data_IF_614559324978
#
_entry.id   IF_614559324978
#
_cell.length_a   1.000
_cell.length_b   1.000
_cell.length_c   1.000
_cell.angle_alpha   90.00
_cell.angle_beta   90.00
_cell.angle_gamma   90.00
#
_symmetry.space_group_name_H-M   'P 1'
#
loop_
_entity.id
_entity.type
_entity.pdbx_description
1 polymer ?
#
# COMPACT_ATOMS: atom_id res chain seq x y z
N UNK A 1 1.15 -47.79 -10.12
CA UNK A 1 1.51 -47.24 -11.50
C UNK A 1 -0.24 -46.33 -11.51
N UNK A 2 -0.28 -45.07 -11.86
CA UNK A 2 -1.31 -44.70 -12.18
C UNK A 2 -1.99 -45.17 -13.33
N UNK A 3 -3.35 -45.68 -13.63
CA UNK A 3 -3.55 -46.26 -14.87
C UNK A 3 -3.82 -44.97 -16.19
N UNK A 4 -4.09 -45.47 -16.64
CA UNK A 4 -3.81 -44.35 -18.60
C UNK A 4 -5.14 -43.68 -18.04
N UNK A 5 -6.22 -43.74 -18.06
CA UNK A 5 -7.64 -43.23 -17.54
C UNK A 5 -6.96 -42.00 -16.82
N UNK A 6 -6.34 -42.35 -15.76
CA UNK A 6 -6.19 -41.39 -14.15
C UNK A 6 -5.00 -40.26 -14.91
N UNK A 7 -4.39 -40.45 -16.11
CA UNK A 7 -3.28 -40.03 -16.38
C UNK A 7 -4.22 -38.45 -17.56
N UNK A 8 -4.53 -39.05 -18.26
CA UNK A 8 -5.73 -38.65 -19.47
C UNK A 8 -6.60 -37.74 -18.30
N UNK A 9 -7.56 -37.90 -17.42
CA UNK A 9 -8.14 -36.80 -16.65
C UNK A 9 -7.16 -36.00 -16.10
N UNK A 10 -5.79 -36.39 -15.55
CA UNK A 10 -4.92 -35.40 -15.27
C UNK A 10 -4.79 -34.39 -16.29
N UNK A 11 -4.02 -34.27 -17.19
CA UNK A 11 -3.61 -33.62 -18.28
C UNK A 11 -5.43 -32.97 -19.01
N UNK A 12 -6.11 -32.78 -19.18
CA UNK A 12 -7.63 -32.30 -19.02
C UNK A 12 -7.54 -31.63 -17.62
N UNK A 13 -7.37 -31.81 -16.76
CA UNK A 13 -7.81 -31.42 -15.84
C UNK A 13 -6.77 -30.12 -15.80
N UNK A 14 -5.21 -30.60 -15.69
CA UNK A 14 -4.39 -29.30 -16.24
C UNK A 14 -4.21 -28.21 -16.95
N UNK A 15 -4.74 -28.61 -18.32
CA UNK A 15 -4.95 -27.76 -19.38
C UNK A 15 -6.15 -27.19 -19.19
N UNK A 16 -7.47 -27.32 -18.59
CA UNK A 16 -8.58 -26.49 -18.16
C UNK A 16 -7.47 -25.27 -16.80
N UNK A 17 -7.13 -26.03 -15.98
CA UNK A 17 -6.48 -24.99 -15.18
C UNK A 17 -5.64 -24.08 -15.62
N UNK A 18 -4.62 -24.33 -16.63
CA UNK A 18 -4.03 -23.74 -17.80
C UNK A 18 -4.21 -22.36 -18.40
N UNK A 19 -5.98 -22.99 -19.03
CA UNK A 19 -7.14 -21.61 -19.84
C UNK A 19 -7.11 -21.13 -18.31
N UNK A 20 -7.74 -21.50 -17.68
CA UNK A 20 -8.04 -20.29 -16.27
C UNK A 20 -7.25 -19.00 -15.83
N UNK A 21 -6.05 -19.69 -15.80
CA UNK A 21 -4.97 -19.12 -15.80
C UNK A 21 -4.57 -17.80 -16.30
N UNK A 22 -4.42 -18.51 -17.60
CA UNK A 22 -4.04 -17.75 -18.77
C UNK A 22 -5.54 -16.54 -18.78
N UNK A 23 -7.04 -16.72 -18.61
CA UNK A 23 -7.37 -15.77 -18.45
C UNK A 23 -7.46 -14.80 -17.16
N UNK A 24 -6.98 -15.01 -16.25
CA UNK A 24 -6.96 -14.20 -15.02
C UNK A 24 -6.07 -13.42 -15.37
N UNK A 25 -4.82 -14.29 -16.04
CA UNK A 25 -3.44 -13.13 -16.48
C UNK A 25 -4.36 -11.64 -17.12
N UNK A 26 -5.14 -12.18 -18.27
CA UNK A 26 -5.39 -10.98 -19.13
C UNK A 26 -6.33 -9.93 -18.39
N UNK A 27 -7.14 -11.06 -17.44
CA UNK A 27 -7.83 -9.78 -16.91
C UNK A 27 -7.06 -8.64 -15.60
N UNK A 28 -6.18 -8.99 -15.22
CA UNK A 28 -5.10 -8.47 -14.26
C UNK A 28 -4.42 -7.69 -15.00
N UNK A 29 -3.85 -7.47 -15.87
CA UNK A 29 -3.08 -6.88 -17.20
C UNK A 29 -3.71 -5.84 -17.50
N UNK A 30 -4.82 -6.20 -18.12
CA UNK A 30 -6.08 -4.87 -18.18
C UNK A 30 -6.31 -4.21 -16.98
N UNK A 31 -6.52 -4.61 -15.85
CA UNK A 31 -6.57 -3.80 -14.49
C UNK A 31 -5.32 -3.26 -14.03
N UNK A 32 -4.56 -3.75 -14.87
CA UNK A 32 -3.05 -3.14 -14.55
C UNK A 32 -2.67 -1.63 -14.84
N UNK A 33 -3.14 -1.82 -16.36
CA UNK A 33 -2.77 -1.22 -17.22
C UNK A 33 -3.78 0.03 -17.08
N UNK A 34 -5.18 -0.26 -16.75
CA UNK A 34 -5.59 1.30 -16.27
C UNK A 34 -5.31 2.20 -15.41
N UNK A 35 -5.08 0.93 -14.26
CA UNK A 35 -4.04 1.67 -13.13
C UNK A 35 -2.97 2.91 -12.90
N UNK A 36 -2.26 2.19 -14.04
CA UNK A 36 -1.32 2.48 -14.92
C UNK A 36 -1.26 3.68 -15.58
N UNK A 37 -2.73 4.26 -16.64
CA UNK A 37 -2.81 5.21 -17.06
C UNK A 37 -3.21 6.08 -15.87
N UNK A 38 -4.52 5.56 -15.20
CA UNK A 38 -4.58 6.39 -14.11
C UNK A 38 -3.40 7.77 -13.39
N UNK A 39 -2.41 6.64 -12.90
CA UNK A 39 -1.06 7.56 -12.22
C UNK A 39 -0.36 8.30 -13.41
N UNK A 40 -0.12 7.51 -14.77
CA UNK A 40 0.02 9.31 -15.63
C UNK A 40 -0.84 10.12 -15.63
N UNK A 41 -1.60 9.73 -15.41
CA UNK A 41 -2.59 11.11 -15.54
C UNK A 41 -2.65 12.36 -14.24
N UNK A 42 -2.04 11.31 -13.23
CA UNK A 42 -2.01 12.28 -12.09
C UNK A 42 -0.88 12.62 -12.10
N UNK A 43 0.04 12.17 -12.37
CA UNK A 43 1.88 12.74 -12.01
C UNK A 43 1.87 14.11 -12.46
N UNK A 44 1.50 14.99 -13.73
CA UNK A 44 1.50 16.07 -13.43
C UNK A 44 0.95 17.27 -12.83
N UNK A 45 -0.62 17.13 -12.50
CA UNK A 45 -1.12 17.40 -11.77
C UNK A 45 -0.10 17.76 -9.69
N UNK A 46 0.57 16.57 -9.40
CA UNK A 46 1.47 16.15 -8.43
C UNK A 46 2.56 16.61 -7.84
N UNK A 47 3.04 16.82 -9.18
CA UNK A 47 4.15 17.65 -9.75
C UNK A 47 4.30 19.18 -9.81
N UNK A 48 3.14 19.49 -10.32
CA UNK A 48 2.65 20.67 -10.19
C UNK A 48 2.16 21.29 -8.78
N UNK A 49 1.32 20.76 -7.91
CA UNK A 49 0.97 21.20 -6.78
C UNK A 49 2.18 21.25 -5.95
N UNK A 50 2.96 19.72 -6.07
CA UNK A 50 4.85 20.11 -5.27
C UNK A 50 5.58 21.35 -5.23
N UNK A 51 5.48 21.57 -6.70
CA UNK A 51 6.85 22.91 -7.37
C UNK A 51 5.64 24.10 -6.52
N UNK A 52 4.00 24.43 -6.54
CA UNK A 52 3.51 25.28 -6.05
C UNK A 52 3.68 25.43 -4.42
N UNK A 53 3.40 24.34 -3.76
CA UNK A 53 3.84 24.20 -2.46
C UNK A 53 5.31 24.39 -2.14
N UNK A 54 6.31 24.09 -2.62
CA UNK A 54 7.42 24.49 -3.18
C UNK A 54 7.93 26.05 -2.78
N UNK A 55 6.98 26.76 -3.51
CA UNK A 55 7.14 28.52 -3.73
C UNK A 55 6.51 28.67 -2.52
N UNK A 56 5.46 28.77 -2.54
CA UNK A 56 4.91 29.18 -1.20
C UNK A 56 5.50 29.02 0.11
N UNK A 57 5.44 27.77 0.09
CA UNK A 57 6.76 27.49 1.56
C UNK A 57 7.87 28.47 1.75
N UNK A 58 8.49 28.86 0.43
CA UNK A 58 9.74 29.98 0.43
C UNK A 58 9.39 30.80 0.19
N UNK A 59 8.17 31.75 0.39
CA UNK A 59 7.64 33.02 0.34
C UNK A 59 7.33 33.23 1.75
N UNK A 60 6.65 32.24 2.41
CA UNK A 60 6.53 32.55 3.06
C UNK A 60 7.22 32.43 4.71
N UNK A 61 7.12 33.66 6.11
CA UNK A 61 7.92 33.32 6.73
C UNK A 61 7.48 32.35 7.51
N UNK A 62 8.39 31.45 8.21
CA UNK A 62 8.24 30.41 9.36
C UNK A 62 6.93 30.34 10.51
N UNK A 63 6.92 32.07 10.21
CA UNK A 63 6.03 32.51 11.76
C UNK A 63 4.83 32.92 11.23
N UNK A 64 4.28 32.61 9.80
CA UNK A 64 2.86 33.47 9.45
C UNK A 64 2.02 31.85 8.91
N UNK A 65 2.46 31.02 8.80
CA UNK A 65 1.23 30.01 8.50
C UNK A 65 1.35 28.80 9.54
N UNK A 66 0.23 28.51 9.82
CA UNK A 66 -0.61 27.31 10.33
C UNK A 66 0.51 26.12 10.13
N UNK A 67 0.40 26.00 9.20
CA UNK A 67 1.06 24.50 8.33
C UNK A 67 2.46 24.53 7.96
N UNK A 68 3.23 25.61 8.10
CA UNK A 68 4.52 25.88 8.01
C UNK A 68 5.26 26.00 9.20
N UNK A 69 4.50 26.41 10.38
CA UNK A 69 5.11 26.66 11.40
C UNK A 69 6.06 25.16 11.97
N UNK A 70 7.22 25.41 12.69
CA UNK A 70 8.26 24.25 12.68
C UNK A 70 7.72 23.81 14.27
N UNK A 71 6.62 22.73 14.53
CA UNK A 71 6.70 22.32 15.86
C UNK A 71 7.14 20.78 16.21
N UNK A 72 7.76 20.36 17.64
CA UNK A 72 8.03 19.31 18.25
C UNK A 72 6.96 18.00 17.91
N UNK A 73 7.57 16.81 16.95
CA UNK A 73 6.88 15.79 16.79
C UNK A 73 6.87 15.33 17.90
N UNK A 74 4.95 14.90 18.24
CA UNK A 74 4.52 14.42 19.39
C UNK A 74 4.19 13.27 18.87
N UNK A 75 3.21 13.32 18.00
CA UNK A 75 2.78 11.85 16.97
C UNK A 75 2.88 11.52 15.56
N UNK A 76 3.28 10.59 15.28
CA UNK A 76 3.15 10.16 14.10
C UNK A 76 2.48 8.93 13.56
N UNK A 77 1.66 9.44 12.12
CA UNK A 77 1.11 8.66 11.68
C UNK A 77 1.36 8.03 10.83
N UNK A 78 1.65 6.81 10.49
CA UNK A 78 2.27 5.88 9.64
C UNK A 78 1.13 5.20 8.60
N UNK A 79 0.88 5.78 6.93
CA UNK A 79 0.27 4.94 6.57
C UNK A 79 0.62 4.08 5.73
N UNK A 80 -0.18 3.06 5.91
CA UNK A 80 0.81 1.41 5.47
C UNK A 80 -0.55 1.01 4.30
N UNK A 81 0.37 1.43 2.97
CA UNK A 81 -0.34 1.05 1.95
C UNK A 81 -0.64 -0.59 1.18
N UNK A 82 -1.08 -0.90 1.44
CA UNK A 82 -1.19 -2.67 0.75
C UNK A 82 -1.98 -3.00 -0.07
N UNK A 83 -2.26 -4.19 -0.22
CA UNK A 83 -3.40 -4.57 -1.49
C UNK A 83 -4.39 -5.40 -0.66
N UNK A 84 -5.65 -5.35 -1.21
CA UNK A 84 -6.90 -6.17 -0.77
C UNK A 84 -6.71 -7.76 -1.12
N UNK A 85 -5.86 -7.80 -1.55
CA UNK A 85 -6.06 -9.38 -2.09
C UNK A 85 -4.58 -10.41 -1.86
N UNK A 86 -4.81 -11.03 -1.49
CA UNK A 86 -3.46 -11.58 -1.49
C UNK A 86 -2.71 -12.33 -2.98
N UNK A 87 -1.59 -13.11 -2.96
CA UNK A 87 -1.02 -13.31 -4.06
C UNK A 87 -0.19 -12.16 -4.53
N UNK A 88 0.16 -11.14 -4.14
CA UNK A 88 0.95 -9.47 -4.52
C UNK A 88 2.61 -9.65 -3.71
N UNK A 89 2.59 -11.64 -4.21
CA UNK A 89 4.73 -11.78 -3.68
C UNK A 89 4.91 -10.97 -2.21
N UNK A 90 5.74 -10.80 -2.66
CA UNK A 90 6.65 -10.27 -0.82
C UNK A 90 5.99 -8.37 -1.05
N UNK A 91 5.08 -7.86 -1.59
CA UNK A 91 4.55 -6.36 -1.67
C UNK A 91 4.32 -6.14 0.35
N UNK A 92 3.32 -6.95 0.40
CA UNK A 92 2.26 -6.52 1.32
C UNK A 92 3.87 -6.66 2.92
N UNK A 93 4.52 -7.68 2.86
CA UNK A 93 5.25 -8.15 3.82
C UNK A 93 6.41 -7.42 4.18
N UNK A 94 6.61 -6.56 2.89
CA UNK A 94 8.14 -5.81 2.81
C UNK A 94 7.49 -4.48 3.17
N UNK A 95 5.99 -4.36 3.23
CA UNK A 95 5.48 -3.02 3.77
C UNK A 95 5.26 -2.96 5.31
N UNK A 96 4.87 -4.22 5.76
CA UNK A 96 4.90 -4.86 7.14
C UNK A 96 6.00 -4.72 7.96
N UNK A 97 7.38 -5.32 7.11
CA UNK A 97 8.15 -4.96 8.12
C UNK A 97 9.11 -3.63 8.01
N UNK A 98 8.69 -2.95 7.00
CA UNK A 98 9.55 -1.48 7.11
C UNK A 98 8.30 -0.13 8.13
N UNK A 99 7.24 -0.90 8.60
CA UNK A 99 6.41 -0.76 9.38
C UNK A 99 6.93 -0.62 11.21
N UNK A 100 7.00 -2.15 11.36
CA UNK A 100 7.56 -2.97 12.31
C UNK A 100 8.85 -2.07 12.83
N UNK A 101 9.62 -1.89 11.72
CA UNK A 101 10.85 -1.51 11.98
C UNK A 101 10.87 0.31 12.40
N UNK A 102 10.03 1.13 11.92
CA UNK A 102 9.74 2.94 12.40
C UNK A 102 8.89 2.25 13.50
N UNK A 103 8.21 1.94 14.05
CA UNK A 103 7.11 2.00 14.87
C UNK A 103 8.06 1.98 16.42
N UNK A 104 8.65 1.26 16.76
CA UNK A 104 10.15 1.00 17.76
C UNK A 104 10.84 2.35 17.92
N UNK A 105 11.25 2.75 16.73
CA UNK A 105 12.16 3.78 16.43
C UNK A 105 11.67 4.94 16.92
N UNK A 106 10.11 5.29 16.49
CA UNK A 106 9.52 6.59 17.11
C UNK A 106 9.35 6.74 18.13
N UNK A 107 8.86 5.43 18.29
CA UNK A 107 8.24 5.25 20.09
C UNK A 107 9.76 5.63 21.20
N UNK A 108 11.12 5.31 21.10
CA UNK A 108 11.89 5.17 21.03
C UNK A 108 12.07 7.03 22.11
N UNK A 109 12.00 7.29 20.67
CA UNK A 109 11.85 9.19 20.77
C UNK A 109 10.88 9.58 21.52
N UNK A 110 10.00 8.89 22.26
CA UNK A 110 9.27 9.43 23.16
C UNK A 110 7.80 9.89 21.91
N UNK A 111 7.40 9.74 20.83
CA UNK A 111 6.77 9.81 19.82
C UNK A 111 5.55 9.13 20.30
N UNK A 112 4.26 8.99 20.06
CA UNK A 112 2.94 8.48 19.88
C UNK A 112 3.12 7.79 18.42
N UNK A 113 3.10 6.68 18.26
CA UNK A 113 3.21 6.15 16.59
C UNK A 113 1.35 5.29 16.56
N UNK A 114 1.08 5.96 15.16
CA UNK A 114 -0.25 5.45 15.05
C UNK A 114 -0.19 5.01 13.53
N UNK A 115 -0.85 3.97 13.26
CA UNK A 115 -1.10 3.34 11.81
C UNK A 115 -2.55 3.36 11.52
N UNK A 116 -2.51 4.10 9.57
CA UNK A 116 -3.48 4.07 9.20
C UNK A 116 -3.62 2.92 8.10
N UNK A 117 -4.46 2.02 8.59
CA UNK A 117 -4.17 0.93 7.17
C UNK A 117 -4.93 1.03 6.18
N UNK A 118 -4.44 1.24 4.91
CA UNK A 118 -5.37 1.11 3.24
C UNK A 118 -4.85 0.09 2.74
N UNK A 119 -6.19 -0.41 2.82
CA UNK A 119 -5.73 -1.91 1.81
C UNK A 119 -6.57 -2.73 3.11
N UNK A 120 -7.35 -3.79 2.40
CA UNK A 120 -7.65 -4.95 3.55
C UNK A 120 -6.92 -5.42 4.36
N UNK A 121 -5.75 -6.07 3.81
CA UNK A 121 -4.89 -7.07 4.23
C UNK A 121 -4.31 -6.43 5.21
N UNK A 122 -3.78 -4.60 5.24
CA UNK A 122 -3.19 -3.95 6.46
C UNK A 122 -4.61 -3.72 7.85
N UNK A 123 -5.38 -3.79 7.58
CA UNK A 123 -6.67 -3.69 8.46
C UNK A 123 -6.48 -4.98 9.09
N UNK A 124 -6.94 -5.86 8.10
CA UNK A 124 -6.95 -7.10 8.95
C UNK A 124 -5.32 -7.43 9.45
N UNK A 125 -4.49 -6.86 9.25
CA UNK A 125 -3.01 -7.22 9.94
C UNK A 125 -2.86 -6.31 11.46
N UNK A 126 -3.05 -5.06 11.45
CA UNK A 126 -3.02 -3.65 12.39
C UNK A 126 -4.39 -3.49 13.24
N UNK A 127 -5.90 -4.14 12.85
CA UNK A 127 -6.82 -3.56 13.99
C UNK A 127 -6.66 -4.35 14.89
N UNK A 128 -6.24 -5.62 16.04
CA UNK A 128 -5.28 -5.70 16.99
C UNK A 128 -4.41 -5.32 17.50
N UNK A 129 -3.63 -3.93 16.91
CA UNK A 129 -2.28 -3.82 17.54
C UNK A 129 -2.90 -2.57 18.18
N UNK A 130 -2.21 -1.96 19.05
CA UNK A 130 -1.92 -1.23 19.96
C UNK A 130 -1.89 0.48 19.14
N UNK A 131 -1.20 0.23 18.06
CA UNK A 131 -0.83 1.59 17.31
C UNK A 131 -2.10 1.74 16.10
N UNK A 132 -3.68 0.91 16.24
CA UNK A 132 -4.75 1.02 15.44
C UNK A 132 -5.22 1.89 16.11
N UNK A 133 -5.98 3.28 15.60
CA UNK A 133 -6.67 4.04 15.99
C UNK A 133 -8.17 3.75 15.02
N UNK A 134 -9.37 3.58 15.64
CA UNK A 134 -10.30 3.71 14.90
C UNK A 134 -11.24 4.72 14.76
N UNK A 135 -10.65 5.68 15.43
CA UNK A 135 -10.91 7.35 15.44
C UNK A 135 -10.97 7.79 14.26
N UNK A 136 -9.40 7.22 13.35
CA UNK A 136 -8.87 7.77 11.97
C UNK A 136 -9.40 7.38 11.08
N UNK A 137 -9.82 8.30 9.96
CA UNK A 137 -11.17 7.91 8.49
C UNK A 137 -10.09 6.97 7.90
#
# INVERSE_FOLDING_TARGET
>A
MPSLKEVRNRIVSVNSTKQITAAMKMVSAAKLRRAQDAIVRMRPYAEKLQTILGNVSASLDSSEGTYSAQREVKKVLLVAIVSNRGLAGAFNTQVYRSIRRLVPMHEAQGRTVHVLPVGKKALDTYRRTPQFNPELP
#
